data_IF_672010050050
#
_entry.id   IF_672010050050
#
_cell.length_a   1.000
_cell.length_b   1.000
_cell.length_c   1.000
_cell.angle_alpha   90.00
_cell.angle_beta   90.00
_cell.angle_gamma   90.00
#
_symmetry.space_group_name_H-M   'P 1'
#
loop_
_entity.id
_entity.type
_entity.pdbx_description
1 polymer ?
#
# COMPACT_ATOMS: atom_id res chain seq x y z
N UNK A 1 -7.29 -21.36 -17.49
CA UNK A 1 -7.47 -20.83 -17.18
C UNK A 1 -7.17 -20.13 -15.99
N UNK A 2 -6.81 -19.81 -15.32
CA UNK A 2 -7.08 -19.45 -14.84
C UNK A 2 -7.65 -18.23 -13.96
N UNK A 3 -8.49 -18.16 -14.27
CA UNK A 3 -8.97 -17.34 -13.99
C UNK A 3 -9.27 -17.16 -12.45
N UNK A 4 -9.05 -18.13 -11.97
CA UNK A 4 -9.27 -17.97 -10.54
C UNK A 4 -7.98 -17.05 -9.89
N UNK A 5 -6.83 -17.05 -10.73
CA UNK A 5 -5.95 -16.57 -10.06
C UNK A 5 -5.53 -14.84 -10.70
N UNK A 6 -6.83 -15.02 -11.71
CA UNK A 6 -6.48 -13.44 -12.22
C UNK A 6 -6.52 -12.05 -11.11
N UNK A 7 -5.89 -11.29 -10.97
CA UNK A 7 -5.34 -10.15 -10.57
C UNK A 7 -4.76 -9.10 -11.71
N UNK A 8 -5.80 -7.94 -11.53
CA UNK A 8 -5.08 -7.15 -12.64
C UNK A 8 -4.98 -5.71 -11.80
N UNK A 9 -4.15 -5.43 -11.94
CA UNK A 9 -2.95 -3.97 -11.72
C UNK A 9 -3.49 -3.14 -12.71
N UNK A 10 -4.13 -2.00 -12.61
CA UNK A 10 -4.00 -0.91 -13.54
C UNK A 10 -3.19 0.46 -12.59
N UNK A 11 -2.04 0.92 -13.21
CA UNK A 11 -1.23 1.88 -12.84
C UNK A 11 -2.13 3.44 -13.30
N UNK A 12 -1.72 4.24 -12.63
CA UNK A 12 -2.45 5.66 -13.10
C UNK A 12 -1.59 6.54 -12.46
N UNK A 13 -1.54 7.63 -12.73
CA UNK A 13 -0.77 8.85 -12.04
C UNK A 13 -1.39 9.61 -12.30
N UNK A 14 -1.25 10.59 -11.18
CA UNK A 14 -2.05 11.80 -10.82
C UNK A 14 -1.21 12.91 -10.04
N UNK A 15 -1.83 13.85 -9.89
CA UNK A 15 -0.90 14.90 -9.91
C UNK A 15 -1.98 15.94 -8.36
N UNK A 16 -1.19 15.64 -7.45
CA UNK A 16 -1.72 16.42 -6.33
C UNK A 16 -0.99 17.10 -5.64
N UNK A 17 -0.57 16.98 -4.55
CA UNK A 17 0.40 18.10 -4.10
C UNK A 17 1.64 17.69 -4.62
N UNK A 18 1.70 16.45 -4.80
CA UNK A 18 2.73 16.07 -4.53
C UNK A 18 2.56 14.69 -6.10
N UNK A 19 3.63 14.33 -6.96
CA UNK A 19 3.08 13.47 -8.00
C UNK A 19 2.53 11.34 -7.37
N UNK A 20 1.35 11.40 -7.63
CA UNK A 20 1.31 10.08 -7.20
C UNK A 20 0.72 8.94 -7.79
N UNK A 21 1.39 7.82 -7.55
CA UNK A 21 0.81 6.60 -8.22
C UNK A 21 0.00 6.08 -7.84
N UNK A 22 -1.27 5.71 -8.43
CA UNK A 22 -2.33 4.65 -8.02
C UNK A 22 -2.55 3.33 -8.38
N UNK A 23 -2.37 2.30 -8.26
CA UNK A 23 -2.18 1.05 -8.04
C UNK A 23 -3.58 0.72 -7.80
N UNK A 24 -4.31 0.71 -8.74
CA UNK A 24 -5.75 0.33 -9.14
C UNK A 24 -5.95 -1.55 -9.19
N UNK A 25 -5.90 -2.28 -7.57
CA UNK A 25 -6.15 -3.39 -7.54
C UNK A 25 -7.56 -4.36 -7.92
N UNK A 26 -7.42 -5.32 -8.79
CA UNK A 26 -9.05 -5.42 -9.38
C UNK A 26 -8.82 -7.30 -9.26
N UNK A 27 -9.45 -7.95 -7.75
CA UNK A 27 -9.50 -9.06 -8.01
C UNK A 27 -9.20 -9.62 -6.39
N UNK A 28 -9.01 -10.55 -6.33
CA UNK A 28 -8.50 -11.31 -5.16
C UNK A 28 -7.11 -11.83 -4.94
N UNK A 29 -6.42 -11.02 -4.12
CA UNK A 29 -4.89 -11.05 -3.43
C UNK A 29 -4.73 -12.65 -3.05
N UNK A 30 -4.06 -13.75 -3.38
CA UNK A 30 -4.09 -14.66 -2.27
C UNK A 30 -2.78 -15.47 -3.08
N UNK A 31 -2.29 -16.16 -2.12
CA UNK A 31 -1.09 -16.32 -2.29
C UNK A 31 -0.32 -16.74 -3.77
N UNK A 32 -1.20 -17.20 -4.38
CA UNK A 32 -0.36 -17.25 -5.91
C UNK A 32 -0.47 -16.12 -6.99
N UNK A 33 -0.83 -14.87 -6.56
CA UNK A 33 -0.41 -13.74 -7.24
C UNK A 33 -0.48 -12.67 -6.42
N UNK A 34 -0.06 -12.55 -4.99
CA UNK A 34 0.91 -11.74 -4.88
C UNK A 34 1.71 -10.83 -5.60
N UNK A 35 2.73 -11.91 -6.27
CA UNK A 35 3.59 -11.28 -7.39
C UNK A 35 3.30 -10.43 -8.16
N UNK A 36 1.89 -10.69 -8.74
CA UNK A 36 1.62 -9.11 -9.52
C UNK A 36 1.24 -8.16 -8.80
N UNK A 37 1.27 -7.90 -7.79
CA UNK A 37 0.86 -6.69 -6.87
C UNK A 37 2.77 -5.92 -6.70
N UNK A 38 3.36 -7.11 -6.09
CA UNK A 38 4.33 -6.85 -5.89
C UNK A 38 5.38 -6.39 -6.90
N UNK A 39 5.48 -6.52 -8.05
CA UNK A 39 5.94 -6.70 -9.12
C UNK A 39 5.48 -5.40 -9.59
N UNK A 40 4.31 -4.88 -9.56
CA UNK A 40 3.43 -3.79 -10.13
C UNK A 40 4.07 -2.63 -8.87
N UNK A 41 4.28 -2.47 -8.08
CA UNK A 41 4.62 -1.69 -7.13
C UNK A 41 6.31 -1.08 -7.36
N UNK A 42 7.23 -2.48 -7.20
CA UNK A 42 8.49 -2.77 -7.46
C UNK A 42 8.51 -1.72 -8.54
N UNK A 43 7.74 -2.09 -10.23
CA UNK A 43 8.59 -1.27 -11.00
C UNK A 43 7.77 -0.07 -11.25
N UNK A 44 6.71 0.42 -10.66
CA UNK A 44 6.54 1.96 -10.22
C UNK A 44 7.24 2.63 -9.63
N UNK A 45 8.17 1.92 -8.58
CA UNK A 45 8.85 2.50 -7.70
C UNK A 45 10.50 2.35 -8.60
N UNK A 46 10.71 1.93 -9.58
CA UNK A 46 12.16 1.94 -10.33
C UNK A 46 11.60 3.21 -11.35
N UNK A 47 10.86 3.10 -11.62
CA UNK A 47 10.51 4.76 -12.90
C UNK A 47 10.40 5.78 -11.84
N UNK A 48 10.50 5.76 -10.52
CA UNK A 48 10.30 7.27 -10.03
C UNK A 48 9.81 7.35 -8.85
N UNK A 49 8.29 6.71 -8.69
CA UNK A 49 7.51 6.55 -7.57
C UNK A 49 7.92 6.45 -6.51
N UNK A 50 7.07 7.42 -5.78
CA UNK A 50 7.63 7.48 -4.28
C UNK A 50 6.59 7.73 -3.39
N UNK A 51 5.83 8.13 -3.64
CA UNK A 51 4.01 7.90 -3.22
C UNK A 51 3.19 7.44 -4.17
N UNK A 52 2.52 6.63 -3.29
CA UNK A 52 1.60 5.60 -3.78
C UNK A 52 0.54 5.42 -3.32
N UNK A 53 -0.44 5.09 -3.90
CA UNK A 53 -1.94 5.03 -3.26
C UNK A 53 -2.26 3.69 -3.94
N UNK A 54 -2.78 2.52 -2.94
CA UNK A 54 -2.79 1.71 -3.19
C UNK A 54 -4.64 1.38 -3.50
N UNK A 55 -5.22 1.31 -4.14
CA UNK A 55 -6.45 1.66 -4.67
C UNK A 55 -7.25 -0.17 -4.59
N UNK A 56 -7.53 -0.32 -3.13
CA UNK A 56 -8.01 -1.57 -3.04
C UNK A 56 -9.64 -1.81 -2.84
N UNK A 57 -10.55 -0.93 -3.21
CA UNK A 57 -12.16 -0.89 -3.68
C UNK A 57 -12.26 -1.95 -4.33
N UNK A 58 -11.71 -2.46 -5.23
CA UNK A 58 -12.34 -3.86 -5.96
C UNK A 58 -11.96 -5.10 -5.76
N UNK A 59 -10.94 -5.06 -4.52
CA UNK A 59 -10.57 -6.25 -3.81
C UNK A 59 -11.52 -6.96 -2.73
N UNK A 60 -12.36 -7.75 -2.89
CA UNK A 60 -13.42 -8.26 -2.21
C UNK A 60 -13.20 -8.88 -0.73
N UNK A 61 -11.31 -9.32 -0.47
CA UNK A 61 -10.71 -9.60 0.60
C UNK A 61 -9.71 -9.84 0.62
N UNK A 62 -8.82 -9.68 1.87
CA UNK A 62 -7.84 -9.77 2.35
C UNK A 62 -7.21 -10.53 2.96
N UNK A 63 -6.64 -11.81 2.41
CA UNK A 63 -6.16 -12.46 2.92
C UNK A 63 -4.49 -12.14 3.44
N UNK A 64 -3.82 -13.40 4.58
CA UNK A 64 -2.71 -12.74 5.43
C UNK A 64 -1.66 -12.62 3.82
N UNK A 65 -1.59 -13.31 2.87
CA UNK A 65 -0.66 -13.14 1.89
C UNK A 65 -0.73 -12.21 1.16
N UNK A 66 -1.89 -11.34 1.25
CA UNK A 66 -2.35 -9.91 0.90
C UNK A 66 -1.93 -8.63 1.98
N UNK A 67 -1.76 -9.30 2.92
CA UNK A 67 -1.36 -8.29 4.13
C UNK A 67 0.26 -7.98 3.81
N UNK A 68 0.70 -9.87 3.64
CA UNK A 68 2.02 -9.31 3.68
C UNK A 68 2.36 -8.76 2.41
N UNK A 69 2.00 -8.59 1.41
CA UNK A 69 2.73 -8.03 0.29
C UNK A 69 2.20 -7.04 0.17
N UNK A 70 1.44 -6.19 1.15
CA UNK A 70 1.09 -4.63 1.30
C UNK A 70 2.35 -4.30 2.65
N UNK A 71 2.31 -5.18 3.52
CA UNK A 71 3.63 -4.53 4.23
C UNK A 71 4.99 -4.62 3.49
N UNK A 72 4.92 -5.43 2.77
CA UNK A 72 6.27 -5.60 1.81
C UNK A 72 6.18 -3.89 1.44
N UNK A 73 5.09 -3.52 -0.03
CA UNK A 73 5.30 -2.28 -0.56
C UNK A 73 5.55 -1.43 0.55
N UNK A 74 4.84 -0.94 1.98
CA UNK A 74 5.32 -0.23 2.81
C UNK A 74 7.00 -0.12 2.70
N UNK A 75 7.58 -1.18 3.64
CA UNK A 75 9.07 -1.38 3.33
C UNK A 75 10.02 -0.12 2.24
N UNK A 76 9.15 -0.75 1.54
CA UNK A 76 9.96 -0.08 -0.11
C UNK A 76 9.98 0.77 -0.19
N UNK A 77 8.80 1.65 0.00
CA UNK A 77 8.91 2.89 -0.08
C UNK A 77 9.01 3.94 1.04
N UNK A 78 9.25 3.44 1.91
CA UNK A 78 9.61 4.10 3.52
C UNK A 78 11.19 3.38 3.61
N UNK A 79 11.82 2.68 3.06
CA UNK A 79 13.24 2.71 2.77
C UNK A 79 14.16 3.82 1.99
N UNK A 80 13.72 5.48 2.30
CA UNK A 80 14.82 6.37 1.75
C UNK A 80 16.26 6.12 2.86
N UNK A 81 17.30 6.56 1.86
CA UNK A 81 18.41 6.64 2.33
C UNK A 81 18.56 7.70 3.28
N UNK A 82 17.87 8.28 3.85
CA UNK A 82 17.56 9.31 4.59
C UNK A 82 17.32 8.56 5.96
N UNK A 83 16.75 7.47 5.37
CA UNK A 83 15.67 6.23 6.83
C UNK A 83 16.84 5.50 7.52
N UNK A 84 17.58 4.79 6.60
CA UNK A 84 18.00 4.31 7.03
C UNK A 84 19.27 4.13 8.12
N UNK A 85 19.88 5.67 8.26
CA UNK A 85 20.57 4.94 8.93
C UNK A 85 20.34 5.07 10.53
N UNK A 86 19.55 6.46 11.09
CA UNK A 86 18.99 6.40 12.31
C UNK A 86 18.59 5.15 12.55
N UNK A 87 18.07 4.59 11.31
CA UNK A 87 17.07 3.58 12.33
C UNK A 87 17.62 3.10 13.08
N UNK A 88 18.29 2.74 12.97
CA UNK A 88 18.25 2.06 13.44
C UNK A 88 17.88 2.03 14.82
N UNK A 89 18.46 2.34 15.24
CA UNK A 89 17.98 1.64 16.40
C UNK A 89 16.92 2.81 16.75
N UNK A 90 17.37 3.70 17.19
CA UNK A 90 16.52 4.51 17.74
C UNK A 90 15.04 3.98 17.17
N UNK A 91 15.13 4.50 16.34
CA UNK A 91 14.28 4.26 16.17
C UNK A 91 13.13 2.79 16.71
N UNK A 92 13.34 2.53 17.01
CA UNK A 92 12.56 1.64 17.95
C UNK A 92 11.84 2.35 18.89
N UNK A 93 11.81 3.20 19.26
CA UNK A 93 11.08 3.62 19.99
C UNK A 93 10.69 4.38 19.69
N UNK A 94 11.61 5.16 18.72
CA UNK A 94 10.89 6.32 18.16
C UNK A 94 9.51 5.96 17.71
N UNK A 95 9.81 4.15 17.21
CA UNK A 95 8.26 4.29 16.10
C UNK A 95 7.14 4.36 17.52
N UNK A 96 7.35 4.26 18.42
CA UNK A 96 5.91 4.11 18.98
C UNK A 96 5.29 5.44 18.88
N UNK A 97 6.60 6.30 18.39
CA UNK A 97 4.75 7.25 18.32
C UNK A 97 4.96 7.88 16.88
N UNK A 98 4.92 6.85 16.25
CA UNK A 98 4.85 6.34 15.22
C UNK A 98 4.18 6.77 13.96
N UNK A 99 4.44 7.74 13.40
CA UNK A 99 4.19 8.41 12.51
C UNK A 99 3.72 7.43 11.18
N UNK A 100 2.92 7.33 10.50
CA UNK A 100 2.29 6.64 9.32
C UNK A 100 3.41 7.15 8.43
N UNK A 101 3.32 5.95 7.60
CA UNK A 101 4.30 6.54 6.02
C UNK A 101 3.46 7.52 5.85
N UNK A 102 3.98 8.91 5.21
CA UNK A 102 3.53 9.63 4.28
C UNK A 102 3.76 9.07 2.64
N UNK A 103 4.13 8.00 2.47
CA UNK A 103 4.56 7.69 0.89
C UNK A 103 3.84 6.45 0.47
N UNK A 104 2.91 5.60 1.58
CA UNK A 104 2.20 5.21 1.26
C UNK A 104 0.32 4.90 1.94
N UNK A 105 -0.60 4.97 0.66
CA UNK A 105 -2.09 5.23 1.47
C UNK A 105 -2.55 4.42 1.09
N UNK A 106 -3.90 3.80 1.23
CA UNK A 106 -4.88 2.89 0.79
C UNK A 106 -6.15 3.75 1.32
N UNK A 107 -6.43 2.80 -0.38
CA UNK A 107 -8.20 3.63 0.09
C UNK A 107 -9.42 2.17 -0.72
N UNK A 108 -10.44 2.26 0.22
CA UNK A 108 -10.86 1.27 -0.25
C UNK A 108 -12.65 1.57 0.76
N UNK A 109 -13.51 1.50 -0.02
CA UNK A 109 -14.83 1.28 0.75
C UNK A 109 -15.30 -0.12 1.63
N UNK A 110 -14.71 -1.04 1.20
CA UNK A 110 -15.11 -2.34 1.60
C UNK A 110 -14.85 -2.48 3.25
N UNK A 111 -16.15 -2.46 3.55
CA UNK A 111 -16.45 -2.64 5.50
C UNK A 111 -15.08 -3.82 5.70
N UNK A 112 -15.22 -5.16 4.96
CA UNK A 112 -14.68 -6.24 5.02
C UNK A 112 -13.11 -6.38 5.18
N UNK A 113 -12.72 -5.36 4.07
CA UNK A 113 -10.93 -4.79 3.76
C UNK A 113 -10.62 -4.34 4.72
N UNK A 114 -11.88 -3.00 5.10
CA UNK A 114 -11.27 -2.11 6.58
C UNK A 114 -11.20 -2.61 7.96
N UNK A 115 -11.95 -3.94 8.24
CA UNK A 115 -11.78 -4.73 9.46
C UNK A 115 -10.75 -5.44 9.34
N UNK A 116 -10.19 -6.02 7.79
CA UNK A 116 -8.67 -6.85 7.95
C UNK A 116 -7.78 -6.01 8.44
N UNK A 117 -7.73 -4.92 7.76
CA UNK A 117 -6.43 -4.12 7.76
C UNK A 117 -6.60 -3.49 9.51
N UNK A 118 -7.64 -3.44 10.05
CA UNK A 118 -7.76 -2.90 11.49
C UNK A 118 -6.93 -4.20 12.44
N UNK A 119 -7.87 -4.95 12.14
CA UNK A 119 -7.50 -6.28 13.01
C UNK A 119 -6.12 -6.83 13.13
N UNK A 120 -5.42 -6.31 11.48
CA UNK A 120 -3.79 -6.65 11.73
C UNK A 120 -3.01 -5.63 12.23
N UNK A 121 -3.55 -3.98 12.40
CA UNK A 121 -3.06 -3.28 12.62
C UNK A 121 -2.29 -2.31 11.73
N UNK A 122 -2.44 -2.83 10.69
CA UNK A 122 -2.29 -1.68 9.65
C UNK A 122 -2.99 -0.46 9.40
N UNK A 123 -3.53 0.14 10.44
CA UNK A 123 -3.82 1.38 10.00
C UNK A 123 -2.77 2.09 11.32
N UNK A 124 -2.14 1.17 12.09
CA UNK A 124 -1.08 1.85 12.61
C UNK A 124 -0.24 2.25 11.92
N UNK A 125 -0.16 1.85 10.66
CA UNK A 125 1.41 2.16 9.79
C UNK A 125 1.18 3.18 8.69
N UNK A 126 -0.15 3.12 8.12
CA UNK A 126 -0.58 3.54 7.04
C UNK A 126 -1.97 3.75 7.57
N UNK A 127 -2.29 5.06 6.42
CA UNK A 127 -3.57 5.57 6.11
C UNK A 127 -4.50 4.99 5.66
N UNK A 128 -5.80 4.65 6.02
CA UNK A 128 -6.87 4.15 5.04
C UNK A 128 -7.87 5.31 4.57
N UNK A 129 -8.28 5.02 3.36
CA UNK A 129 -9.29 6.36 3.70
C UNK A 129 -10.57 5.22 2.60
N UNK A 130 -11.51 5.79 2.41
CA UNK A 130 -12.79 5.68 2.22
C UNK A 130 -13.12 6.16 1.06
N UNK A 131 -12.24 7.39 0.63
CA UNK A 131 -12.57 8.46 -0.61
C UNK A 131 -11.57 8.70 -0.80
N UNK A 132 -11.25 8.47 -2.39
CA UNK A 132 -10.01 8.31 -3.41
C UNK A 132 -9.75 9.80 -3.37
N UNK A 133 -10.23 11.38 -3.34
CA UNK A 133 -9.93 12.54 -3.21
C UNK A 133 -9.40 12.72 -2.19
N UNK A 134 -10.01 11.88 -1.24
CA UNK A 134 -9.07 12.13 0.20
C UNK A 134 -7.78 11.75 0.23
N UNK A 135 -8.11 10.60 -0.09
CA UNK A 135 -6.53 9.86 -0.04
C UNK A 135 -5.37 10.60 -1.03
N UNK A 136 -5.78 11.40 -1.96
CA UNK A 136 -5.01 11.73 -2.89
C UNK A 136 -4.44 12.92 -2.33
N UNK A 137 -5.51 13.77 -1.40
CA UNK A 137 -5.15 15.31 -1.03
C UNK A 137 -4.53 15.26 0.25
N UNK A 138 -4.21 14.20 1.03
CA UNK A 138 -3.32 13.54 1.72
C UNK A 138 -1.91 13.20 1.90
N UNK A 139 -1.30 13.52 0.48
CA UNK A 139 -0.21 12.94 0.12
C UNK A 139 0.64 14.59 0.69
#
# INVERSE_FOLDING_TARGET
>A
MDWSSSLNIKVSEVQGRVPITILHVDGRINLGNTGVLEQAAQEAYERGARDILLDLDNVPSLTSAGLRTIHGIYNMVSQSPQADEPAQGALAESSSQRSKSPHIKLFTTSPHVLKVLHVAGFDLYIDTYQDQNEAIAAF
#
